data_IF_062201171792
#
_entry.id   IF_062201171792
#
_cell.length_a   1.000
_cell.length_b   1.000
_cell.length_c   1.000
_cell.angle_alpha   90.00
_cell.angle_beta   90.00
_cell.angle_gamma   90.00
#
_symmetry.space_group_name_H-M   'P 1'
#
loop_
_entity.id
_entity.type
_entity.pdbx_description
1 polymer ?
#
# COMPACT_ATOMS: atom_id res chain seq x y z
N UNK A 1 -9.47 -3.29 -11.25
CA UNK A 1 -9.93 -2.56 -10.49
C UNK A 1 -9.88 -2.99 -9.22
N UNK A 2 -9.12 -3.89 -8.76
CA UNK A 2 -8.81 -4.33 -7.42
C UNK A 2 -7.20 -4.20 -6.94
N UNK A 3 -6.12 -4.28 -8.12
CA UNK A 3 -4.57 -3.93 -7.54
C UNK A 3 -4.32 -3.39 -6.49
N UNK A 4 -5.13 -1.36 -6.91
CA UNK A 4 -5.35 -0.45 -5.53
C UNK A 4 -5.77 -1.16 -4.74
N UNK A 5 -6.78 -1.53 -4.84
CA UNK A 5 -8.21 -2.17 -3.74
C UNK A 5 -7.38 -2.97 -2.90
N UNK A 6 -6.56 -3.70 -3.42
CA UNK A 6 -5.83 -4.71 -2.52
C UNK A 6 -4.11 -4.70 -2.03
N UNK A 7 -3.88 -3.27 -2.61
CA UNK A 7 -2.70 -2.34 -2.01
C UNK A 7 -3.68 -1.47 -0.39
N UNK A 8 -5.59 -1.31 -0.98
CA UNK A 8 -6.12 -0.89 -0.10
C UNK A 8 -6.64 -1.65 1.20
N UNK A 9 -7.67 -2.07 0.66
CA UNK A 9 -8.72 -3.21 1.53
C UNK A 9 -7.54 -3.71 2.20
N UNK A 10 -5.91 -4.48 1.98
CA UNK A 10 -5.53 -5.04 2.87
C UNK A 10 -5.29 -3.89 3.64
N UNK A 11 -4.88 -2.94 3.55
CA UNK A 11 -4.75 -1.95 4.52
C UNK A 11 -5.87 -1.41 5.62
N UNK A 12 -7.00 -1.91 5.43
CA UNK A 12 -8.36 -1.40 6.20
C UNK A 12 -9.33 -2.57 6.79
N UNK A 13 -8.86 -3.59 6.83
CA UNK A 13 -9.84 -4.29 7.61
C UNK A 13 -9.53 -4.13 9.09
N UNK A 14 -9.94 -3.29 9.86
CA UNK A 14 -10.06 -2.82 11.12
C UNK A 14 -11.17 -2.06 11.95
N UNK A 15 -11.98 -2.56 12.45
CA UNK A 15 -12.84 -1.80 13.28
C UNK A 15 -13.92 -0.83 12.51
N UNK A 16 -15.55 -0.92 12.65
CA UNK A 16 -16.38 -1.34 12.95
C UNK A 16 -17.33 -1.15 14.36
N UNK A 17 -16.99 -0.25 15.11
CA UNK A 17 -17.80 -0.36 16.57
C UNK A 17 -18.33 0.86 16.37
N UNK A 18 -19.07 1.53 17.33
CA UNK A 18 -20.19 2.24 17.42
C UNK A 18 -19.78 3.81 18.75
N UNK A 19 -19.39 4.35 17.51
CA UNK A 19 -19.00 5.78 18.19
C UNK A 19 -18.55 6.37 16.99
N UNK A 20 -18.82 7.44 15.91
CA UNK A 20 -18.17 8.21 15.32
C UNK A 20 -17.01 8.66 15.40
N UNK A 21 -16.07 7.37 15.11
CA UNK A 21 -14.58 8.06 15.66
C UNK A 21 -14.49 9.63 14.77
N UNK A 22 -13.67 10.32 15.70
CA UNK A 22 -13.06 11.41 15.14
C UNK A 22 -12.56 11.64 13.98
N UNK A 23 -11.69 10.39 13.28
CA UNK A 23 -11.34 10.21 12.33
C UNK A 23 -12.25 10.34 11.26
N UNK A 24 -13.53 9.35 11.81
CA UNK A 24 -14.94 9.53 10.66
C UNK A 24 -15.46 10.95 10.38
N UNK A 25 -15.14 11.70 10.89
CA UNK A 25 -15.68 12.86 11.06
C UNK A 25 -15.13 13.81 10.23
N UNK A 26 -13.26 13.66 10.46
CA UNK A 26 -12.36 14.18 9.63
C UNK A 26 -12.82 13.92 7.80
N UNK A 27 -12.68 12.43 8.07
CA UNK A 27 -13.10 11.53 6.65
C UNK A 27 -14.52 12.23 6.04
N UNK A 28 -15.38 12.25 6.45
CA UNK A 28 -16.49 13.11 5.58
C UNK A 28 -16.34 14.61 5.72
N UNK A 29 -15.48 15.56 6.54
CA UNK A 29 -15.25 16.78 6.28
C UNK A 29 -14.46 17.39 5.38
N UNK A 30 -13.53 16.27 5.22
CA UNK A 30 -12.15 16.66 4.47
C UNK A 30 -11.42 15.83 3.24
N UNK A 31 -12.84 14.47 3.15
CA UNK A 31 -12.91 13.39 1.88
C UNK A 31 -11.36 13.00 1.91
N UNK A 32 -11.05 12.01 3.30
CA UNK A 32 -10.07 11.66 2.99
C UNK A 32 -9.91 10.48 2.39
N UNK A 33 -11.34 9.68 2.05
CA UNK A 33 -11.48 9.01 0.99
C UNK A 33 -10.90 9.20 -0.46
N UNK A 34 -10.76 10.59 -0.88
CA UNK A 34 -10.40 11.28 -2.18
C UNK A 34 -9.12 11.12 -1.71
N UNK A 35 -7.97 11.43 -0.76
CA UNK A 35 -6.71 10.79 -0.67
C UNK A 35 -6.30 9.62 -2.48
N UNK A 36 -7.27 8.68 -2.02
CA UNK A 36 -7.51 7.55 -3.04
C UNK A 36 -7.69 7.87 -4.26
N UNK A 37 -7.32 9.30 -5.10
CA UNK A 37 -7.93 9.39 -6.28
C UNK A 37 -7.58 7.74 -6.73
N UNK A 38 -8.59 7.67 -8.13
CA UNK A 38 -8.49 5.94 -8.71
C UNK A 38 -7.37 5.79 -9.74
N UNK A 39 -6.65 7.06 -10.30
CA UNK A 39 -5.42 7.03 -11.11
C UNK A 39 -4.38 7.40 -10.86
N UNK A 40 -3.04 7.19 -10.46
CA UNK A 40 -1.83 8.04 -10.51
C UNK A 40 -1.35 8.99 -11.01
N UNK A 41 -1.16 10.53 -10.91
CA UNK A 41 -0.85 11.59 -11.70
C UNK A 41 -0.23 10.96 -12.62
N UNK A 42 -0.16 11.19 -14.16
CA UNK A 42 0.23 10.54 -15.56
C UNK A 42 1.28 12.14 -15.69
N UNK A 43 1.43 13.08 -15.46
CA UNK A 43 2.15 13.77 -15.66
C UNK A 43 2.72 14.78 -14.36
N UNK A 44 3.63 15.61 -14.53
CA UNK A 44 4.27 16.27 -13.35
C UNK A 44 3.53 17.71 -12.62
N UNK A 45 3.05 18.40 -13.75
CA UNK A 45 1.47 19.32 -13.43
C UNK A 45 0.38 18.55 -12.44
N UNK A 46 -0.34 17.03 -13.30
CA UNK A 46 -1.03 17.03 -12.49
C UNK A 46 -0.19 16.34 -10.84
N UNK A 47 0.51 15.99 -10.60
CA UNK A 47 1.19 15.77 -9.40
C UNK A 47 1.12 17.05 -8.93
N UNK A 48 1.38 17.87 -8.98
CA UNK A 48 1.70 19.18 -8.33
C UNK A 48 0.44 19.80 -8.17
N UNK A 49 -0.48 20.01 -8.53
CA UNK A 49 -2.00 19.66 -8.17
C UNK A 49 -2.50 18.88 -7.28
N UNK A 50 -2.20 17.68 -7.26
CA UNK A 50 -2.76 16.63 -6.46
C UNK A 50 -1.99 16.84 -4.72
N UNK A 51 -0.79 17.44 -4.83
CA UNK A 51 0.01 18.27 -3.85
C UNK A 51 -0.28 19.27 -3.11
N UNK A 52 -0.88 20.14 -4.22
CA UNK A 52 -1.60 21.27 -3.65
C UNK A 52 -3.17 21.16 -2.56
N UNK A 53 -3.80 19.74 -3.76
CA UNK A 53 -4.99 19.52 -2.95
C UNK A 53 -4.72 18.51 -1.77
N UNK A 54 -3.16 18.11 -1.81
CA UNK A 54 -2.85 17.10 -0.38
C UNK A 54 -3.17 18.46 0.69
N UNK A 55 -2.15 19.76 0.49
CA UNK A 55 -2.24 20.69 1.47
C UNK A 55 -3.03 20.76 2.24
N UNK A 56 -4.06 21.42 1.24
CA UNK A 56 -5.15 21.75 1.51
C UNK A 56 -6.15 21.33 2.55
N UNK A 57 -6.40 19.68 1.99
CA UNK A 57 -7.06 18.50 3.01
C UNK A 57 -6.22 18.14 4.26
N UNK A 58 -4.76 18.48 4.37
CA UNK A 58 -4.10 18.05 5.48
C UNK A 58 -4.78 19.43 6.64
N UNK A 59 -4.88 20.63 6.19
CA UNK A 59 -5.53 21.88 6.94
C UNK A 59 -6.69 21.56 7.18
N UNK A 60 -7.87 21.06 6.43
CA UNK A 60 -9.30 20.65 7.01
C UNK A 60 -8.85 19.86 8.13
N UNK A 61 -8.00 18.70 7.79
CA UNK A 61 -7.78 17.31 8.85
C UNK A 61 -7.61 18.03 10.34
N UNK A 62 -6.09 18.59 10.00
CA UNK A 62 -5.89 19.30 11.53
C UNK A 62 -6.63 20.43 12.43
N UNK A 63 -7.64 20.97 11.38
CA UNK A 63 -8.77 22.24 12.09
C UNK A 63 -9.72 21.10 12.23
N UNK A 64 -10.37 19.94 11.71
CA UNK A 64 -11.10 19.36 12.48
C UNK A 64 -10.82 18.21 13.25
N UNK A 65 -9.67 17.59 13.49
CA UNK A 65 -8.99 17.02 14.71
C UNK A 65 -8.61 17.77 15.80
N UNK A 66 -8.51 18.78 15.86
CA UNK A 66 -8.44 20.26 16.43
C UNK A 66 -9.92 20.51 17.28
N UNK A 67 -10.88 20.71 16.87
CA UNK A 67 -12.40 20.46 16.86
C UNK A 67 -12.58 19.28 18.10
N UNK A 68 -12.05 17.77 17.80
CA UNK A 68 -12.56 16.71 18.11
C UNK A 68 -11.41 16.73 19.66
N UNK A 69 -10.30 16.69 19.70
CA UNK A 69 -9.52 16.75 20.86
C UNK A 69 -9.32 17.70 22.04
N UNK A 70 -9.19 18.95 21.38
CA UNK A 70 -9.98 20.13 22.35
C UNK A 70 -8.38 20.76 22.53
N UNK A 71 -7.24 20.03 22.51
CA UNK A 71 -5.62 19.83 22.57
C UNK A 71 -4.88 21.15 21.72
N UNK A 72 -4.45 22.34 22.21
CA UNK A 72 -3.57 22.79 21.94
C UNK A 72 -1.76 22.13 21.65
N UNK A 73 -2.03 20.86 21.09
CA UNK A 73 -0.63 20.42 20.42
C UNK A 73 -0.40 20.74 18.99
N UNK A 74 1.14 20.58 18.82
CA UNK A 74 1.77 20.82 17.21
C UNK A 74 1.22 19.47 16.14
N UNK A 75 0.83 20.46 15.03
CA UNK A 75 -0.04 19.92 13.99
C UNK A 75 0.47 18.38 13.57
N UNK A 76 1.93 17.98 14.38
CA UNK A 76 2.03 16.27 13.90
C UNK A 76 1.60 15.72 15.18
N UNK A 77 1.57 15.83 16.12
CA UNK A 77 0.76 15.38 17.53
C UNK A 77 -0.57 15.61 17.23
N UNK A 78 -1.27 16.60 16.22
CA UNK A 78 -2.71 16.45 16.56
C UNK A 78 -2.99 15.20 15.25
N UNK A 79 -2.36 15.08 14.01
CA UNK A 79 -2.19 14.27 13.24
C UNK A 79 -2.02 12.43 13.61
N UNK A 80 -1.28 12.47 14.88
CA UNK A 80 -0.92 11.09 15.29
C UNK A 80 -1.93 10.43 16.37
N UNK A 81 -2.09 11.93 17.14
CA UNK A 81 -3.36 11.31 17.97
C UNK A 81 -4.94 10.74 17.45
N UNK A 82 -5.05 11.82 16.13
CA UNK A 82 -6.84 12.16 15.69
C UNK A 82 -6.78 10.89 14.47
N UNK A 83 -5.94 10.41 13.83
CA UNK A 83 -5.61 9.16 13.02
C UNK A 83 -5.21 7.70 12.49
N UNK A 84 -6.22 6.98 12.23
CA UNK A 84 -5.38 5.70 12.23
C UNK A 84 -3.61 5.66 11.93
N UNK A 85 -3.08 4.70 12.14
CA UNK A 85 -1.60 4.20 11.72
C UNK A 85 -1.39 4.12 10.17
N UNK A 86 -2.80 3.34 9.19
CA UNK A 86 -2.53 3.44 8.57
C UNK A 86 -2.70 4.60 7.55
N UNK A 87 -3.86 5.43 7.67
CA UNK A 87 -4.12 6.84 7.52
C UNK A 87 -2.63 7.72 7.33
N UNK A 88 -2.13 7.51 9.21
CA UNK A 88 -0.98 8.15 8.99
C UNK A 88 0.37 7.97 7.78
N UNK A 89 0.51 6.80 7.66
CA UNK A 89 1.57 6.45 7.47
C UNK A 89 1.08 6.71 5.64
N UNK A 90 0.02 6.72 4.95
CA UNK A 90 0.02 6.76 3.61
C UNK A 90 -0.50 8.22 3.38
N UNK A 91 -0.82 9.34 4.56
CA UNK A 91 -0.29 10.78 4.76
C UNK A 91 1.26 10.84 4.53
N UNK A 92 1.85 10.26 5.22
CA UNK A 92 3.88 10.54 5.07
C UNK A 92 4.60 10.21 3.73
N UNK A 93 4.02 9.50 3.62
CA UNK A 93 4.17 8.82 2.44
C UNK A 93 3.86 9.81 1.20
N UNK A 94 2.45 10.03 1.11
CA UNK A 94 2.27 10.92 -0.30
C UNK A 94 2.74 12.76 -0.45
N UNK A 95 3.33 13.03 1.60
CA UNK A 95 3.43 14.04 1.37
C UNK A 95 5.02 14.12 0.87
N UNK A 96 5.86 13.12 1.84
CA UNK A 96 7.44 12.81 0.94
C UNK A 96 7.20 12.88 -0.91
N UNK A 97 6.53 12.41 -1.25
CA UNK A 97 5.82 12.08 -2.90
C UNK A 97 5.86 13.69 -3.41
N UNK A 98 5.12 14.34 -2.83
CA UNK A 98 4.99 16.18 -2.80
C UNK A 98 6.20 16.98 -2.04
N UNK A 99 7.15 16.74 -1.50
CA UNK A 99 8.38 17.45 -1.16
C UNK A 99 8.99 17.56 -2.76
N UNK A 100 9.46 18.11 -3.16
CA UNK A 100 10.52 18.46 -4.12
C UNK A 100 11.76 18.54 -3.99
N UNK A 101 12.25 18.24 -2.71
CA UNK A 101 13.21 18.24 -1.97
C UNK A 101 13.73 16.56 -1.74
N UNK A 102 12.65 15.96 -1.28
CA UNK A 102 13.01 14.47 -1.36
C UNK A 102 13.68 13.67 -2.73
N UNK A 103 14.40 12.48 -2.38
CA UNK A 103 14.47 11.50 -3.23
C UNK A 103 13.88 10.79 -3.50
N UNK A 104 12.67 10.56 -2.77
CA UNK A 104 11.59 9.97 -3.02
C UNK A 104 10.70 10.57 -4.65
N UNK A 105 10.53 12.11 -4.26
CA UNK A 105 10.01 12.62 -5.11
C UNK A 105 10.49 12.44 -6.67
N UNK A 106 12.09 12.76 -6.61
CA UNK A 106 12.59 12.83 -7.60
C UNK A 106 12.24 11.72 -8.48
N UNK A 107 12.78 10.14 -8.02
CA UNK A 107 12.37 9.17 -8.63
C UNK A 107 10.78 8.59 -8.50
N UNK A 108 10.04 9.38 -8.18
CA UNK A 108 8.53 8.71 -8.22
C UNK A 108 8.59 9.90 -9.60
N UNK A 109 8.66 11.21 -9.72
CA UNK A 109 8.80 11.51 -11.18
C UNK A 109 9.16 11.01 -12.06
N UNK A 110 10.52 10.58 -12.33
CA UNK A 110 11.22 10.19 -13.26
C UNK A 110 10.13 8.71 -13.66
N UNK A 111 9.82 7.61 -12.80
CA UNK A 111 8.94 6.62 -12.78
C UNK A 111 7.84 6.64 -13.26
N UNK A 112 7.25 7.59 -12.77
CA UNK A 112 5.49 8.18 -12.76
C UNK A 112 4.84 8.07 -14.22
N UNK A 113 5.17 7.74 -15.30
CA UNK A 113 4.70 7.48 -16.54
C UNK A 113 4.75 6.37 -16.86
N UNK A 114 5.32 5.41 -15.73
CA UNK A 114 5.48 4.00 -16.18
C UNK A 114 4.42 3.32 -15.44
N UNK A 115 4.61 4.01 -13.91
CA UNK A 115 3.42 3.82 -12.99
C UNK A 115 2.16 4.00 -13.38
N UNK A 116 1.48 4.85 -14.27
CA UNK A 116 0.32 4.85 -14.33
C UNK A 116 0.40 4.18 -15.71
N UNK A 117 1.25 3.86 -16.60
CA UNK A 117 1.11 3.00 -17.23
C UNK A 117 0.56 1.45 -16.83
N UNK A 118 1.54 0.91 -16.24
CA UNK A 118 1.41 -0.62 -15.38
C UNK A 118 -0.18 -0.20 -14.16
N UNK A 119 -0.68 0.69 -13.68
CA UNK A 119 -1.26 1.12 -13.10
C UNK A 119 -2.69 0.61 -13.47
N UNK A 120 -2.88 1.35 -15.04
CA UNK A 120 -3.84 1.23 -15.68
C UNK A 120 -4.23 0.09 -16.34
N UNK A 121 -2.83 -1.07 -16.81
CA UNK A 121 -2.84 -2.19 -17.28
C UNK A 121 -3.69 -3.28 -16.46
N UNK A 122 -2.62 -3.14 -15.41
CA UNK A 122 -3.04 -3.86 -14.59
C UNK A 122 -4.79 -3.95 -13.79
N UNK A 123 -5.40 -2.81 -13.80
CA UNK A 123 -6.81 -2.33 -13.52
C UNK A 123 -7.76 -2.83 -14.64
N UNK A 124 -7.42 -3.58 -15.68
CA UNK A 124 -8.21 -3.58 -16.65
C UNK A 124 -8.03 -5.22 -17.02
N UNK A 125 -6.62 -5.85 -16.41
CA UNK A 125 -6.65 -7.00 -17.23
C UNK A 125 -6.85 -7.91 -15.62
N UNK A 126 -6.45 -7.60 -14.44
CA UNK A 126 -6.86 -8.60 -13.38
C UNK A 126 -5.62 -9.57 -13.31
N UNK A 127 -4.38 -9.29 -14.11
CA UNK A 127 -3.89 -10.98 -14.20
C UNK A 127 -2.74 -11.34 -13.22
N UNK A 128 -2.78 -11.06 -11.71
CA UNK A 128 -2.08 -11.21 -10.99
C UNK A 128 -2.66 -13.18 -10.15
N UNK A 129 -3.81 -13.24 -10.55
CA UNK A 129 -4.11 -15.01 -10.39
C UNK A 129 -3.52 -15.92 -10.08
N UNK A 130 -2.38 -15.68 -11.41
CA UNK A 130 -2.07 -16.76 -12.17
C UNK A 130 -0.31 -16.93 -11.20
N UNK A 131 0.33 -16.59 -10.24
CA UNK A 131 1.35 -17.48 -9.66
C UNK A 131 1.52 -18.70 -9.08
N UNK A 132 0.17 -19.42 -8.85
CA UNK A 132 0.35 -21.09 -8.84
C UNK A 132 0.90 -21.31 -7.35
N UNK A 133 1.16 -20.44 -6.99
CA UNK A 133 1.72 -21.22 -4.74
C UNK A 133 0.59 -21.57 -4.52
N UNK A 134 -0.97 -21.11 -4.32
CA UNK A 134 -1.91 -21.87 -4.48
C UNK A 134 -2.17 -23.20 -4.24
N UNK A 135 -1.94 -24.49 -5.09
CA UNK A 135 -2.05 -25.47 -5.29
C UNK A 135 -0.49 -26.68 -5.04
N UNK A 136 0.33 -26.00 -5.01
CA UNK A 136 1.49 -26.80 -4.96
C UNK A 136 2.09 -27.07 -3.60
N UNK A 137 1.87 -26.64 -2.30
CA UNK A 137 2.74 -26.93 -1.17
C UNK A 137 1.81 -26.87 0.05
N UNK A 138 0.48 -27.28 0.06
CA UNK A 138 -0.40 -27.76 1.16
C UNK A 138 -1.10 -28.84 1.12
N UNK A 139 -0.36 -29.74 1.79
CA UNK A 139 -0.85 -31.20 1.98
C UNK A 139 -2.14 -30.89 2.30
N UNK A 140 -2.57 -31.95 1.98
CA UNK A 140 -4.38 -32.14 2.35
C UNK A 140 -3.99 -32.52 3.77
N UNK A 141 -4.37 -31.42 4.75
CA UNK A 141 -4.79 -31.77 5.99
C UNK A 141 -5.74 -32.18 6.47
N UNK A 142 -6.26 -33.22 6.43
CA UNK A 142 -7.46 -33.85 6.87
C UNK A 142 -8.25 -33.79 8.42
N UNK A 143 -7.04 -32.79 8.91
CA UNK A 143 -7.92 -31.82 10.01
C UNK A 143 -7.73 -30.58 9.87
N UNK A 144 -9.29 -30.15 9.84
CA UNK A 144 -9.53 -28.74 9.26
C UNK A 144 -8.65 -27.61 9.85
N UNK A 145 -8.66 -26.41 9.28
CA UNK A 145 -8.20 -25.58 10.06
C UNK A 145 -6.62 -25.28 9.51
N UNK A 146 -6.42 -25.41 8.08
CA UNK A 146 -5.01 -24.36 7.78
C UNK A 146 -5.23 -22.81 8.20
N UNK A 147 -4.27 -22.19 8.75
CA UNK A 147 -4.40 -20.95 9.39
C UNK A 147 -4.86 -19.67 8.36
N UNK A 148 -5.97 -19.48 8.29
CA UNK A 148 -6.62 -18.31 7.76
C UNK A 148 -5.64 -16.87 7.27
N UNK A 149 -3.86 -16.80 8.34
CA UNK A 149 -3.65 -16.09 8.68
C UNK A 149 -2.48 -16.17 7.72
N UNK A 150 -1.97 -17.55 7.84
CA UNK A 150 -0.92 -18.00 6.62
C UNK A 150 -1.38 -18.18 5.33
N UNK A 151 -2.73 -18.24 4.80
CA UNK A 151 -3.42 -17.69 3.16
C UNK A 151 -3.43 -16.40 2.74
N UNK A 152 -4.10 -15.49 4.81
CA UNK A 152 -3.90 -14.60 3.98
C UNK A 152 -2.86 -13.57 3.28
N UNK A 153 -1.71 -13.88 4.22
CA UNK A 153 -0.52 -13.52 4.21
C UNK A 153 0.25 -14.07 2.71
N UNK A 154 0.10 -15.19 2.67
CA UNK A 154 0.45 -15.57 0.91
C UNK A 154 -0.11 -15.30 -0.13
N UNK A 155 -1.40 -14.77 0.38
CA UNK A 155 -1.92 -14.15 -1.14
C UNK A 155 -1.97 -12.46 -1.07
N UNK A 156 -1.33 -11.83 -0.16
CA UNK A 156 -0.76 -10.81 0.23
C UNK A 156 0.49 -10.63 -0.53
N UNK A 157 1.26 -11.23 -0.04
CA UNK A 157 2.85 -12.01 -0.90
C UNK A 157 2.81 -11.94 -2.21
N UNK A 158 1.80 -12.82 -2.33
CA UNK A 158 1.50 -13.26 -4.47
C UNK A 158 1.32 -12.09 -4.80
N UNK A 159 -0.37 -11.20 -4.38
CA UNK A 159 -0.46 -10.16 -5.29
C UNK A 159 0.88 -8.83 -5.72
N UNK A 160 1.60 -8.86 -4.56
CA UNK A 160 2.59 -8.20 -4.12
C UNK A 160 3.93 -8.31 -5.14
N UNK A 161 4.09 -9.44 -5.08
CA UNK A 161 4.94 -10.76 -6.10
C UNK A 161 4.96 -10.33 -7.54
N UNK A 162 3.68 -10.36 -7.80
CA UNK A 162 3.03 -9.89 -9.20
C UNK A 162 3.38 -8.62 -9.78
N UNK A 163 2.56 -7.50 -8.93
CA UNK A 163 2.39 -6.24 -9.11
C UNK A 163 4.04 -5.95 -8.97
N UNK A 164 4.80 -6.25 -8.69
CA UNK A 164 6.79 -5.91 -8.68
C UNK A 164 7.15 -6.55 -9.69
N UNK A 165 6.48 -7.80 -10.18
CA UNK A 165 6.75 -8.70 -11.93
C UNK A 165 7.08 -7.73 -13.28
N UNK A 166 5.10 -7.12 -12.61
CA UNK A 166 4.98 -6.53 -13.73
C UNK A 166 5.46 -4.74 -14.18
N UNK A 167 5.90 -4.65 -12.87
CA UNK A 167 7.03 -3.15 -12.99
C UNK A 167 8.27 -3.49 -13.21
N UNK A 168 8.74 -4.55 -12.63
CA UNK A 168 9.95 -4.70 -13.66
C UNK A 168 10.05 -4.69 -15.49
N UNK A 169 8.85 -5.78 -15.07
CA UNK A 169 9.01 -6.33 -16.72
C UNK A 169 8.50 -5.04 -18.02
N UNK A 170 8.40 -4.19 -17.44
CA UNK A 170 7.50 -2.97 -18.42
C UNK A 170 8.58 -1.71 -17.85
N UNK A 171 9.00 -1.80 -16.64
CA UNK A 171 9.62 -0.08 -16.05
C UNK A 171 11.01 -0.35 -15.90
N UNK A 172 11.06 -1.75 -15.72
CA UNK A 172 12.88 -2.04 -15.64
C UNK A 172 13.08 -2.22 -13.63
N UNK A 173 14.39 -2.30 -13.65
CA UNK A 173 14.56 -2.51 -11.82
C UNK A 173 14.51 -0.94 -11.10
N UNK A 174 14.73 0.20 -11.55
CA UNK A 174 14.67 1.53 -10.95
C UNK A 174 13.12 1.45 -10.43
N UNK A 175 11.93 1.17 -11.29
CA UNK A 175 10.71 1.75 -11.04
C UNK A 175 10.41 0.27 -9.94
N UNK A 176 10.94 -0.67 -10.22
CA UNK A 176 11.01 -1.42 -8.28
C UNK A 176 11.39 -1.31 -7.19
N UNK A 177 12.56 -0.49 -7.55
CA UNK A 177 12.93 -0.44 -5.93
C UNK A 177 12.31 0.80 -5.36
N UNK A 178 11.45 1.85 -6.75
CA UNK A 178 10.67 2.54 -6.11
C UNK A 178 9.54 2.51 -5.34
N UNK A 179 8.96 1.45 -6.40
CA UNK A 179 7.50 0.54 -6.07
C UNK A 179 7.82 0.33 -4.59
N UNK A 180 9.09 -1.10 -4.48
CA UNK A 180 9.23 -1.41 -3.01
C UNK A 180 9.25 -0.52 -1.97
N UNK A 181 9.96 0.92 -1.98
CA UNK A 181 10.24 1.44 -0.75
C UNK A 181 8.56 2.48 -0.72
N UNK A 182 7.97 2.69 -1.47
CA UNK A 182 6.41 2.99 -1.47
C UNK A 182 5.58 1.94 -0.98
N UNK A 183 5.63 0.86 -1.09
CA UNK A 183 4.52 -0.25 -0.46
C UNK A 183 5.25 -0.48 1.05
N UNK A 184 6.90 -0.50 1.42
CA UNK A 184 7.07 -0.22 2.47
C UNK A 184 7.07 0.64 3.59
N UNK A 185 6.78 2.18 2.98
CA UNK A 185 6.64 3.38 3.82
C UNK A 185 5.33 3.65 4.05
N UNK A 186 4.08 2.77 3.14
CA UNK A 186 2.70 2.83 2.93
C UNK A 186 2.33 2.10 3.67
N UNK A 187 2.48 1.02 3.25
CA UNK A 187 1.89 -0.44 4.03
C UNK A 187 1.92 -0.65 5.24
N UNK A 188 0.79 -1.64 5.73
CA UNK A 188 1.23 -2.14 7.62
C UNK A 188 1.43 -3.89 6.81
N UNK A 189 2.88 -4.37 6.07
CA UNK A 189 2.72 -5.06 5.62
C UNK A 189 3.01 -6.24 6.97
N UNK A 190 4.14 -5.80 8.56
CA UNK A 190 4.02 -6.52 9.57
C UNK A 190 2.87 -6.83 10.29
N UNK A 191 1.77 -6.19 9.69
CA UNK A 191 0.20 -6.34 10.19
C UNK A 191 -0.46 -7.37 9.68
N UNK A 192 -0.51 -7.41 8.19
CA UNK A 192 -1.22 -8.50 6.92
C UNK A 192 -0.32 -9.50 6.83
N UNK A 193 0.92 -9.81 7.14
CA UNK A 193 2.05 -10.51 7.24
C UNK A 193 2.88 -10.72 8.42
N UNK A 194 2.37 -11.37 10.03
CA UNK A 194 3.16 -11.20 11.09
C UNK A 194 4.37 -11.95 10.67
N UNK A 195 5.92 -11.81 11.30
CA UNK A 195 7.10 -11.69 11.23
C UNK A 195 7.29 -14.04 10.81
N UNK A 196 6.18 -14.27 12.31
CA UNK A 196 6.53 -15.94 12.24
C UNK A 196 5.72 -16.63 10.96
N UNK A 197 4.46 -15.97 10.42
CA UNK A 197 4.00 -16.19 9.43
C UNK A 197 5.18 -16.08 8.29
N UNK A 198 5.30 -15.30 7.89
CA UNK A 198 6.37 -14.69 7.20
C UNK A 198 7.38 -15.14 6.88
N UNK A 199 8.00 -15.70 7.11
CA UNK A 199 9.28 -16.74 7.35
C UNK A 199 8.66 -17.99 6.11
N UNK A 200 7.77 -18.39 6.59
CA UNK A 200 6.87 -19.65 6.02
C UNK A 200 6.64 -19.61 5.35
N UNK A 201 5.81 -18.49 4.79
CA UNK A 201 4.91 -18.04 3.13
C UNK A 201 6.50 -17.46 2.31
N UNK A 202 7.59 -16.79 2.86
CA UNK A 202 9.07 -16.58 1.72
C UNK A 202 9.43 -17.79 1.58
N UNK A 203 9.32 -18.83 2.65
CA UNK A 203 9.87 -20.08 2.37
C UNK A 203 9.31 -20.73 0.90
N UNK A 204 7.63 -20.84 0.47
CA UNK A 204 7.58 -21.09 -0.34
C UNK A 204 7.93 -20.65 -1.65
N UNK A 205 7.71 -19.13 -1.76
CA UNK A 205 8.30 -18.36 -2.36
C UNK A 205 9.90 -18.85 -3.14
N UNK A 206 10.75 -18.99 -2.23
CA UNK A 206 11.71 -20.01 -2.49
C UNK A 206 11.88 -20.89 -3.35
N UNK A 207 10.74 -21.78 -2.79
CA UNK A 207 10.86 -23.25 -3.87
C UNK A 207 10.14 -23.00 -4.98
N UNK A 208 9.14 -21.95 -5.17
CA UNK A 208 8.14 -21.80 -6.50
C UNK A 208 9.68 -21.31 -7.61
N UNK A 209 10.35 -20.15 -6.98
CA UNK A 209 11.83 -19.56 -7.77
C UNK A 209 12.42 -20.77 -7.87
N UNK A 210 12.94 -21.59 -7.48
CA UNK A 210 13.70 -22.74 -7.97
C UNK A 210 13.08 -23.59 -8.73
N UNK A 211 11.78 -24.12 -8.72
CA UNK A 211 10.94 -24.70 -9.33
C UNK A 211 10.64 -24.23 -10.88
N UNK A 212 10.31 -23.04 -10.87
CA UNK A 212 9.36 -22.17 -11.90
C UNK A 212 10.71 -21.12 -12.23
N UNK A 213 11.96 -21.11 -12.06
CA UNK A 213 13.10 -19.88 -12.57
C UNK A 213 12.27 -18.78 -12.76
N UNK A 214 11.34 -18.54 -12.46
CA UNK A 214 10.95 -16.60 -12.45
C UNK A 214 11.29 -15.98 -11.07
N UNK A 215 11.48 -14.91 -11.44
CA UNK A 215 12.27 -13.31 -10.41
C UNK A 215 11.11 -13.64 -9.45
N UNK A 216 11.30 -13.57 -8.09
CA UNK A 216 10.69 -13.45 -6.88
C UNK A 216 11.31 -11.61 -6.35
N UNK A 217 10.50 -10.98 -5.87
CA UNK A 217 10.83 -9.93 -5.88
C UNK A 217 10.16 -9.31 -4.11
N UNK A 218 9.07 -10.05 -3.55
CA UNK A 218 8.62 -9.45 -2.35
C UNK A 218 9.89 -10.07 -1.58
N UNK A 219 10.99 -10.71 -1.39
CA UNK A 219 11.59 -10.76 -0.47
C UNK A 219 12.80 -9.37 0.03
N UNK A 220 12.38 -8.53 -1.06
CA UNK A 220 12.81 -7.11 -0.92
C UNK A 220 11.82 -6.08 -0.22
N UNK A 221 10.45 -6.59 0.25
CA UNK A 221 9.88 -5.90 0.79
C UNK A 221 10.43 -6.08 2.39
N UNK A 222 11.35 -6.97 3.03
CA UNK A 222 12.15 -7.36 4.17
C UNK A 222 13.12 -7.20 4.16
N UNK A 223 13.96 -5.94 4.57
CA UNK A 223 15.24 -5.96 4.16
C UNK A 223 15.78 -6.24 5.86
#
# INVERSE_FOLDING_TARGET
MWAFLVLIFGLMNGVLSQELTCEQKVDVACSLNALLEKSLPGSAEKLEEECLNLQERKKCMISKLKECDGAEYDENSIMESGLSKDTLKLLKLTTEICNKDSDLHSRFVQDMPCFKKVSDAINVEQNCDDLGIFPASIPDADDGWVDSDMQYCQRVLSDMNCFLSIFFDQCGRRAVDTAVEIIQKGGTLDDQCPKDIRRDVLHLFNLWKIETGKQVYVHELFP
#
